data_IF_143212868851
#
_entry.id   IF_143212868851
#
_cell.length_a   1.000
_cell.length_b   1.000
_cell.length_c   1.000
_cell.angle_alpha   90.00
_cell.angle_beta   90.00
_cell.angle_gamma   90.00
#
_symmetry.space_group_name_H-M   'P 1'
#
loop_
_entity.id
_entity.type
_entity.pdbx_description
1 polymer ?
#
# COMPACT_ATOMS: atom_id res chain seq x y z
N UNK A 1 16.50 29.86 14.44
CA UNK A 1 16.15 28.61 15.78
C UNK A 1 17.19 27.17 15.54
N UNK A 2 17.35 26.58 16.71
CA UNK A 2 18.10 25.25 16.45
C UNK A 2 17.39 24.43 17.22
N UNK A 3 17.31 22.94 16.82
CA UNK A 3 16.92 21.87 17.59
C UNK A 3 18.76 21.13 17.89
N UNK A 4 18.72 20.71 19.36
CA UNK A 4 19.81 20.25 19.94
C UNK A 4 19.44 18.97 20.63
N UNK A 5 20.01 18.07 20.87
CA UNK A 5 19.49 16.83 21.27
C UNK A 5 20.77 16.62 22.54
N UNK A 6 20.51 16.48 23.82
CA UNK A 6 21.32 16.97 24.74
C UNK A 6 21.29 15.16 25.75
N UNK A 7 21.75 14.81 26.68
CA UNK A 7 21.66 14.04 28.03
C UNK A 7 21.53 14.58 28.90
N UNK A 8 20.41 13.79 29.80
CA UNK A 8 20.29 14.51 31.36
C UNK A 8 21.25 13.87 32.02
N UNK A 9 22.15 14.20 33.53
CA UNK A 9 22.70 13.27 33.85
C UNK A 9 22.83 11.87 34.42
N UNK A 10 20.63 11.76 34.06
CA UNK A 10 20.50 10.24 34.28
C UNK A 10 20.32 9.39 33.18
N UNK A 11 21.82 10.38 32.24
CA UNK A 11 21.64 9.34 30.41
C UNK A 11 21.07 9.23 29.92
N UNK A 12 19.29 9.64 30.17
CA UNK A 12 18.16 10.15 29.29
C UNK A 12 18.22 11.42 28.14
N UNK A 13 18.26 10.83 26.95
CA UNK A 13 18.14 11.66 26.04
C UNK A 13 17.17 12.48 25.81
N UNK A 14 17.47 13.90 25.66
CA UNK A 14 16.25 15.42 25.85
C UNK A 14 16.39 15.40 24.38
N UNK A 15 15.14 16.49 23.61
CA UNK A 15 15.59 16.93 22.63
C UNK A 15 14.65 18.59 23.15
N UNK A 16 15.57 19.59 23.03
CA UNK A 16 15.66 20.99 23.02
C UNK A 16 15.32 21.78 21.63
N UNK A 17 14.17 22.73 21.95
CA UNK A 17 14.20 23.75 20.51
C UNK A 17 14.31 25.09 20.88
N UNK A 18 15.61 25.36 20.31
CA UNK A 18 16.39 26.68 20.92
C UNK A 18 16.03 28.10 20.47
N UNK A 19 15.74 29.52 20.81
CA UNK A 19 15.62 30.29 19.80
C UNK A 19 16.95 30.51 19.42
N UNK A 20 16.56 32.00 18.72
CA UNK A 20 17.99 32.79 18.59
C UNK A 20 19.09 33.23 18.97
N UNK A 21 18.90 33.00 20.63
CA UNK A 21 19.64 33.58 21.51
C UNK A 21 20.14 32.42 22.30
N UNK A 22 19.91 31.21 21.74
CA UNK A 22 20.49 29.89 22.24
C UNK A 22 19.15 29.48 23.72
N UNK A 23 18.30 30.06 23.78
CA UNK A 23 17.63 30.05 25.26
C UNK A 23 16.73 29.00 24.69
N UNK A 24 16.20 27.61 25.30
CA UNK A 24 14.86 26.94 25.22
C UNK A 24 13.39 27.85 25.33
N UNK A 25 13.33 27.52 24.21
CA UNK A 25 11.53 27.81 23.81
C UNK A 25 10.53 27.38 25.23
N UNK A 26 10.43 28.30 25.98
CA UNK A 26 9.66 27.54 27.51
C UNK A 26 8.49 26.65 26.86
N UNK A 27 7.70 27.43 26.54
CA UNK A 27 6.12 26.50 25.81
C UNK A 27 6.48 25.12 25.69
N UNK A 28 7.43 25.42 23.98
CA UNK A 28 7.93 24.06 23.61
C UNK A 28 8.23 22.97 24.44
N UNK A 29 9.49 23.61 25.42
CA UNK A 29 9.75 22.16 26.31
C UNK A 29 9.04 22.09 27.20
N UNK A 30 8.31 22.51 28.39
CA UNK A 30 6.81 22.32 28.90
C UNK A 30 6.48 20.85 28.55
N UNK A 31 5.74 21.35 26.95
CA UNK A 31 5.19 20.26 26.55
C UNK A 31 6.05 19.15 25.76
N UNK A 32 7.22 19.22 25.49
CA UNK A 32 7.82 17.67 25.21
C UNK A 32 8.47 17.05 26.50
N UNK A 33 8.17 17.75 28.00
CA UNK A 33 8.62 17.09 29.09
C UNK A 33 7.66 16.19 29.06
N UNK A 34 6.42 17.31 28.81
CA UNK A 34 4.83 16.55 28.99
C UNK A 34 5.05 15.03 28.49
N UNK A 35 5.05 15.14 26.96
CA UNK A 35 5.12 13.68 26.39
C UNK A 35 6.09 12.49 26.54
N UNK A 36 7.11 13.08 27.43
CA UNK A 36 8.22 12.29 27.67
C UNK A 36 7.81 11.52 29.29
N UNK A 37 7.45 12.33 30.26
CA UNK A 37 6.64 11.65 31.38
C UNK A 37 5.01 10.73 30.74
N UNK A 38 4.78 10.82 29.45
CA UNK A 38 3.78 10.21 29.07
C UNK A 38 4.17 9.13 28.61
N UNK A 39 5.65 8.59 28.74
CA UNK A 39 6.05 7.14 27.83
C UNK A 39 6.36 7.59 26.06
N UNK A 40 5.75 8.54 26.03
CA UNK A 40 6.31 8.53 24.21
C UNK A 40 7.66 8.34 23.87
N UNK A 41 7.42 7.74 22.31
CA UNK A 41 8.19 7.22 22.13
C UNK A 41 9.75 8.61 21.98
N UNK A 42 10.97 8.23 21.61
CA UNK A 42 11.92 9.57 21.76
C UNK A 42 12.07 9.81 19.66
N UNK A 43 11.68 9.05 19.17
CA UNK A 43 11.26 9.46 17.78
C UNK A 43 10.21 10.22 17.70
N UNK A 44 8.84 9.81 18.34
CA UNK A 44 7.94 11.01 18.29
C UNK A 44 8.00 12.32 19.05
N UNK A 45 8.92 12.10 19.76
CA UNK A 45 9.40 13.84 20.60
C UNK A 45 10.22 14.21 19.67
N UNK A 46 10.98 13.82 19.44
CA UNK A 46 12.02 14.32 18.03
C UNK A 46 10.78 15.19 17.11
N UNK A 47 9.94 13.91 16.30
CA UNK A 47 9.24 14.97 15.49
C UNK A 47 8.45 16.00 15.76
N UNK A 48 7.95 15.77 17.26
CA UNK A 48 7.14 16.92 17.46
C UNK A 48 8.18 18.11 17.82
N UNK A 49 9.51 18.35 18.40
CA UNK A 49 9.96 18.99 18.37
C UNK A 49 10.69 19.62 16.70
N UNK A 50 10.54 18.79 16.26
CA UNK A 50 11.11 19.43 14.66
C UNK A 50 9.66 19.97 14.23
N UNK A 51 8.55 19.95 14.50
CA UNK A 51 7.11 20.18 13.53
C UNK A 51 7.39 21.99 14.49
N UNK A 52 7.30 21.75 15.82
CA UNK A 52 6.92 22.93 16.65
C UNK A 52 8.12 23.91 16.37
N UNK A 53 9.19 23.49 15.99
CA UNK A 53 9.75 24.56 15.87
C UNK A 53 9.83 25.53 14.20
N UNK A 54 9.56 24.55 13.21
CA UNK A 54 8.83 24.84 12.15
C UNK A 54 7.52 26.58 12.64
N UNK A 55 6.46 25.64 13.42
CA UNK A 55 5.74 26.75 13.73
C UNK A 55 6.08 28.03 14.31
N UNK A 56 6.91 27.63 15.39
CA UNK A 56 7.45 29.14 16.12
C UNK A 56 8.58 29.79 14.93
N UNK A 57 9.20 29.56 13.76
CA UNK A 57 9.61 29.95 12.84
C UNK A 57 8.57 30.80 11.88
N UNK A 58 7.57 30.18 12.02
CA UNK A 58 6.48 30.75 11.63
C UNK A 58 6.19 32.33 12.20
N UNK A 59 5.46 31.93 13.06
CA UNK A 59 5.20 32.62 14.30
C UNK A 59 6.38 33.94 14.59
N UNK A 60 7.62 34.12 14.02
CA UNK A 60 8.86 35.05 14.70
C UNK A 60 8.69 35.70 12.84
N UNK A 61 8.57 34.81 11.79
CA UNK A 61 8.53 35.65 10.53
C UNK A 61 7.47 36.35 10.58
N UNK A 62 6.40 36.27 10.99
CA UNK A 62 4.67 36.83 10.36
C UNK A 62 4.62 37.75 11.78
N UNK A 63 5.74 37.65 13.16
CA UNK A 63 5.28 38.66 14.05
C UNK A 63 4.29 38.62 15.20
N UNK A 64 3.88 36.95 15.29
CA UNK A 64 2.61 36.41 15.58
C UNK A 64 2.94 35.84 17.31
N UNK A 65 1.73 36.28 17.82
CA UNK A 65 1.91 35.32 19.19
C UNK A 65 0.93 34.55 19.51
N UNK A 66 1.86 33.03 19.67
CA UNK A 66 0.96 31.48 19.48
C UNK A 66 -0.25 31.26 20.38
N UNK A 67 -0.19 32.08 22.02
CA UNK A 67 -1.55 32.20 22.55
C UNK A 67 -2.53 32.86 21.95
N UNK A 68 -2.80 33.63 20.83
CA UNK A 68 -4.05 34.37 20.40
C UNK A 68 -3.72 34.01 19.21
N UNK A 69 -3.47 32.94 18.48
CA UNK A 69 -3.63 32.85 16.84
C UNK A 69 -4.72 32.54 16.79
N UNK A 70 -5.29 32.94 15.46
CA UNK A 70 -6.63 32.63 14.66
C UNK A 70 -6.38 32.05 13.69
N UNK A 71 -7.77 31.44 12.63
CA UNK A 71 -7.78 30.66 12.45
C UNK A 71 -7.26 30.81 10.37
N UNK A 72 -7.48 31.89 10.59
CA UNK A 72 -6.77 32.68 9.41
C UNK A 72 -5.18 32.72 9.04
N UNK A 73 -4.74 32.90 9.83
CA UNK A 73 -3.42 33.15 10.04
C UNK A 73 -2.53 31.23 10.02
N UNK A 74 -3.25 30.47 10.78
CA UNK A 74 -2.97 29.06 10.03
C UNK A 74 -3.58 28.52 9.37
N UNK A 75 -4.33 29.33 8.64
CA UNK A 75 -4.60 28.95 7.15
C UNK A 75 -3.01 29.58 6.03
N UNK A 76 -2.57 30.91 6.96
CA UNK A 76 -1.25 31.23 5.99
C UNK A 76 -0.60 30.12 6.63
N UNK A 77 -0.25 29.82 7.64
CA UNK A 77 0.81 28.48 8.26
C UNK A 77 0.87 27.18 6.80
N UNK A 78 -0.35 26.89 6.62
CA UNK A 78 -0.22 25.92 5.05
C UNK A 78 0.50 26.40 4.13
N UNK A 79 0.09 27.70 4.14
CA UNK A 79 1.28 28.07 2.73
C UNK A 79 2.53 28.25 2.94
N UNK A 80 2.67 29.35 4.24
CA UNK A 80 4.00 29.36 4.50
C UNK A 80 5.07 28.09 4.11
N UNK A 81 4.17 26.88 4.91
CA UNK A 81 4.92 25.31 5.17
C UNK A 81 5.11 24.62 3.25
N UNK A 82 3.98 25.00 2.49
CA UNK A 82 4.41 25.11 0.96
C UNK A 82 5.51 25.89 0.60
N UNK A 83 5.68 27.25 0.74
CA UNK A 83 6.48 27.70 0.54
C UNK A 83 7.18 28.19 1.47
N UNK A 84 8.33 28.25 2.32
CA UNK A 84 8.75 28.83 3.63
C UNK A 84 9.43 30.53 2.74
N UNK A 85 9.13 30.79 1.79
CA UNK A 85 10.18 32.34 1.31
C UNK A 85 8.88 33.31 1.81
N UNK A 86 8.84 34.27 2.94
CA UNK A 86 8.01 35.32 3.04
C UNK A 86 8.87 36.43 1.98
N UNK A 87 7.52 36.94 0.93
CA UNK A 87 7.31 38.20 0.27
C UNK A 87 7.93 37.76 -1.37
N UNK A 88 8.42 36.16 -1.57
CA UNK A 88 8.77 35.78 -3.21
C UNK A 88 7.32 34.85 -3.34
N UNK A 89 6.31 35.60 -4.54
CA UNK A 89 5.75 34.51 -5.30
C UNK A 89 6.42 34.33 -6.32
N UNK A 90 6.40 33.15 -7.06
CA UNK A 90 6.68 32.48 -7.54
C UNK A 90 5.68 32.76 -8.71
N UNK A 91 6.14 33.32 -10.51
CA UNK A 91 5.26 33.51 -11.40
C UNK A 91 5.13 32.12 -11.58
N UNK A 92 6.00 31.32 -11.80
CA UNK A 92 5.72 29.70 -11.96
C UNK A 92 5.34 28.50 -11.33
N UNK A 93 4.45 27.70 -11.22
CA UNK A 93 4.32 26.90 -10.68
C UNK A 93 5.10 26.21 -10.02
N UNK A 94 5.44 26.67 -8.32
CA UNK A 94 6.65 25.91 -7.29
C UNK A 94 5.82 24.73 -7.19
N UNK A 95 7.25 23.41 -7.01
CA UNK A 95 6.44 22.46 -6.55
C UNK A 95 6.31 22.60 -4.94
N UNK A 96 5.89 22.59 -4.37
CA UNK A 96 5.53 22.44 -2.46
C UNK A 96 6.86 21.64 -2.15
N UNK A 97 7.25 22.83 -1.24
CA UNK A 97 8.85 22.16 -0.37
C UNK A 97 8.25 21.06 0.60
N UNK A 98 6.44 20.54 1.23
CA UNK A 98 6.25 19.52 2.09
C UNK A 98 5.21 18.60 1.13
N UNK A 99 5.21 17.91 1.34
CA UNK A 99 3.71 16.97 0.83
C UNK A 99 2.43 17.29 2.16
N UNK A 100 1.28 17.12 1.33
CA UNK A 100 0.29 17.43 2.39
C UNK A 100 -0.13 16.36 3.49
N UNK A 101 0.71 15.50 3.31
CA UNK A 101 1.18 14.48 4.53
C UNK A 101 1.97 14.63 5.59
N UNK A 102 2.45 15.30 5.19
CA UNK A 102 3.86 16.52 6.02
C UNK A 102 2.97 17.15 6.87
N UNK A 103 2.66 18.43 6.11
CA UNK A 103 1.46 19.31 6.14
C UNK A 103 0.44 18.88 7.91
N UNK A 104 -0.13 17.78 7.16
CA UNK A 104 -1.36 17.36 8.70
C UNK A 104 -0.19 16.64 9.33
N UNK A 105 0.62 16.23 9.52
CA UNK A 105 1.48 15.79 10.63
C UNK A 105 2.13 16.97 11.34
N UNK A 106 2.16 18.10 10.84
CA UNK A 106 2.64 19.37 11.68
C UNK A 106 1.47 19.77 12.51
N UNK A 107 -0.19 20.06 11.48
CA UNK A 107 -1.25 20.11 12.05
C UNK A 107 -1.09 19.41 13.50
N UNK A 108 -1.51 17.98 13.14
CA UNK A 108 -1.51 17.18 14.21
C UNK A 108 -0.51 17.94 15.50
N UNK A 109 0.51 17.86 15.42
CA UNK A 109 1.29 18.27 16.54
C UNK A 109 0.86 19.57 17.29
N UNK A 110 0.69 20.30 16.54
CA UNK A 110 0.39 22.04 17.00
C UNK A 110 -1.09 21.75 17.65
N UNK A 111 -2.23 20.89 16.82
CA UNK A 111 -3.27 20.76 17.62
C UNK A 111 -3.26 19.65 19.19
N UNK A 112 -2.31 19.23 18.86
CA UNK A 112 -1.81 18.41 20.51
C UNK A 112 -1.19 19.04 21.40
N UNK A 113 -0.31 20.16 20.45
CA UNK A 113 0.17 20.87 21.37
C UNK A 113 -0.58 22.44 21.95
N UNK A 114 -1.37 22.81 21.34
CA UNK A 114 -2.53 23.90 21.83
C UNK A 114 -3.71 23.61 22.52
N UNK A 115 -4.17 22.19 22.18
CA UNK A 115 -4.80 21.78 23.98
C UNK A 115 -3.96 21.03 24.58
N UNK A 116 -2.65 21.12 25.11
CA UNK A 116 -1.99 20.83 26.30
C UNK A 116 -2.13 22.09 26.73
N UNK A 117 -1.54 22.99 25.79
CA UNK A 117 -1.57 24.56 26.82
C UNK A 117 -2.97 25.26 27.18
N UNK A 118 -4.19 24.86 26.08
CA UNK A 118 -5.28 25.47 26.96
C UNK A 118 -6.43 24.35 27.54
N UNK A 119 -5.86 23.49 27.98
CA UNK A 119 -5.85 22.50 29.32
C UNK A 119 -4.90 23.40 30.52
N UNK A 120 -3.85 24.33 30.55
CA UNK A 120 -3.13 24.97 31.85
C UNK A 120 -3.74 25.84 31.46
N UNK A 121 -4.79 26.49 30.66
CA UNK A 121 -4.78 28.06 30.61
C UNK A 121 -3.60 29.10 30.09
N UNK A 122 -3.25 28.28 29.71
CA UNK A 122 -2.36 29.32 28.72
C UNK A 122 -2.53 29.54 27.32
N UNK A 123 -3.53 29.41 26.80
CA UNK A 123 -3.62 29.50 25.62
C UNK A 123 -5.75 30.15 25.01
N UNK A 124 -5.62 31.48 24.74
CA UNK A 124 -6.74 31.62 23.85
C UNK A 124 -7.02 31.83 22.82
N UNK A 125 -6.29 31.07 22.04
CA UNK A 125 -6.61 30.82 20.29
C UNK A 125 -7.28 29.65 20.33
N UNK A 126 -7.77 29.90 18.81
CA UNK A 126 -8.26 28.62 18.12
C UNK A 126 -8.11 27.73 18.22
N UNK A 127 -8.97 26.88 19.05
CA UNK A 127 -8.62 25.12 19.64
C UNK A 127 -9.01 24.77 17.80
N UNK A 128 -7.92 23.90 17.22
CA UNK A 128 -7.66 23.14 15.90
C UNK A 128 -8.23 21.87 15.91
N UNK A 129 -9.06 21.40 17.21
CA UNK A 129 -10.00 19.84 17.21
C UNK A 129 -11.00 20.30 17.98
N UNK A 130 -12.50 20.15 17.04
CA UNK A 130 -13.88 20.60 17.22
C UNK A 130 -14.28 18.95 17.64
N UNK A 131 -15.08 18.52 18.42
CA UNK A 131 -16.02 17.72 18.86
C UNK A 131 -17.08 17.45 17.90
N UNK A 132 -17.10 16.71 16.81
CA UNK A 132 -18.34 16.42 16.24
C UNK A 132 -19.07 15.14 16.25
N UNK A 133 -20.38 15.24 16.25
CA UNK A 133 -21.48 13.86 16.35
C UNK A 133 -20.38 12.64 15.05
N UNK A 134 -20.06 11.72 15.60
CA UNK A 134 -20.01 10.75 14.64
C UNK A 134 -20.56 10.70 13.53
N UNK A 135 -20.53 10.56 12.09
CA UNK A 135 -21.56 10.01 11.70
C UNK A 135 -21.09 8.88 10.69
N UNK A 136 -21.50 7.76 11.26
CA UNK A 136 -21.10 6.24 10.43
C UNK A 136 -21.30 6.43 9.11
N UNK A 137 -20.43 5.84 7.97
CA UNK A 137 -20.89 5.41 7.03
C UNK A 137 -22.37 5.15 6.08
N UNK A 138 -22.56 5.09 5.27
CA UNK A 138 -23.74 5.10 4.26
C UNK A 138 -24.82 3.91 5.63
N UNK A 139 -23.95 3.01 6.38
CA UNK A 139 -24.58 2.30 7.20
C UNK A 139 -24.96 2.57 8.24
N UNK A 140 -25.90 2.29 8.90
CA UNK A 140 -26.84 2.79 10.10
C UNK A 140 -27.27 1.45 11.04
N UNK A 141 -26.99 1.32 11.84
CA UNK A 141 -27.13 -0.09 12.62
C UNK A 141 -28.52 0.00 13.14
N UNK A 142 -28.88 -1.07 13.64
CA UNK A 142 -30.58 -1.30 13.87
C UNK A 142 -30.98 -0.38 14.92
N UNK A 143 -29.79 -0.02 16.27
CA UNK A 143 -30.52 0.64 16.92
C UNK A 143 -29.19 2.45 17.06
N UNK A 144 -29.43 2.87 15.61
CA UNK A 144 -29.11 3.88 15.54
C UNK A 144 -29.83 5.42 15.75
N UNK A 145 -30.87 5.07 15.96
CA UNK A 145 -31.84 6.99 16.79
C UNK A 145 -31.76 6.84 18.41
N UNK A 146 -31.15 5.35 19.13
CA UNK A 146 -31.03 5.37 20.54
C UNK A 146 -29.74 5.71 21.00
N UNK A 147 -28.59 4.49 20.48
CA UNK A 147 -27.13 4.91 20.76
C UNK A 147 -27.09 6.21 20.50
N UNK A 148 -26.56 6.74 22.23
CA UNK A 148 -25.40 7.98 22.46
C UNK A 148 -24.39 7.86 20.73
N UNK A 149 -25.03 8.84 19.94
CA UNK A 149 -24.21 8.62 19.14
C UNK A 149 -22.53 9.33 19.67
N UNK A 150 -21.74 8.66 19.80
CA UNK A 150 -20.28 8.78 20.10
C UNK A 150 -19.86 10.41 19.23
N UNK A 151 -19.65 11.49 20.32
CA UNK A 151 -18.71 12.38 19.74
C UNK A 151 -17.09 11.32 19.47
N UNK A 152 -17.06 12.06 17.75
CA UNK A 152 -15.30 11.98 17.19
C UNK A 152 -14.94 12.93 16.89
N UNK A 153 -13.81 13.22 17.66
CA UNK A 153 -13.00 14.70 17.15
C UNK A 153 -12.26 14.99 16.15
N UNK A 154 -12.77 16.05 15.37
CA UNK A 154 -12.38 16.44 13.60
C UNK A 154 -11.76 17.59 14.03
N UNK A 155 -10.65 17.22 12.80
CA UNK A 155 -9.94 18.68 12.70
C UNK A 155 -10.33 19.55 11.97
N UNK A 156 -10.17 20.74 12.04
CA UNK A 156 -10.71 22.16 11.56
C UNK A 156 -9.99 22.38 10.10
N UNK A 157 -8.67 21.74 10.16
CA UNK A 157 -7.48 21.95 9.38
C UNK A 157 -7.42 20.77 8.85
N UNK A 158 -7.13 20.49 7.37
CA UNK A 158 -6.97 19.18 6.93
C UNK A 158 -7.03 19.11 5.45
N UNK A 159 -5.45 19.30 4.94
CA UNK A 159 -5.03 19.07 3.43
C UNK A 159 -5.87 17.96 3.02
N UNK A 160 -6.32 17.63 1.83
CA UNK A 160 -6.68 16.79 1.18
C UNK A 160 -5.38 15.72 0.49
N UNK A 161 -4.96 14.23 1.44
CA UNK A 161 -3.67 13.93 0.44
C UNK A 161 -4.47 12.99 -0.62
N UNK A 162 -3.66 13.36 -1.50
CA UNK A 162 -3.83 12.12 -2.88
C UNK A 162 -3.62 10.84 -2.45
N UNK A 163 -4.59 9.90 -2.58
CA UNK A 163 -4.43 8.74 -2.37
C UNK A 163 -3.37 7.90 -3.25
N UNK A 164 -2.26 7.97 -2.73
CA UNK A 164 -1.23 6.62 -3.52
C UNK A 164 -0.96 5.93 -3.15
N UNK A 165 -1.17 4.37 -3.89
CA UNK A 165 -0.93 2.98 -3.23
C UNK A 165 0.61 2.74 -3.51
N UNK A 166 1.20 2.22 -2.54
CA UNK A 166 2.00 1.68 -2.37
C UNK A 166 2.82 1.16 -3.03
N UNK A 167 4.06 1.54 -3.65
CA UNK A 167 4.88 0.93 -4.50
C UNK A 167 5.05 -0.62 -4.47
N UNK A 168 5.43 -1.48 -5.12
CA UNK A 168 6.16 -2.46 -4.87
C UNK A 168 7.00 -3.40 -5.67
N UNK A 169 8.33 -3.55 -5.22
CA UNK A 169 9.02 -4.34 -5.99
C UNK A 169 9.01 -5.56 -6.83
N UNK A 170 9.53 -5.47 -7.99
CA UNK A 170 9.31 -7.02 -9.06
C UNK A 170 10.32 -7.62 -8.43
N UNK A 171 10.05 -9.37 -8.55
CA UNK A 171 11.01 -10.18 -7.70
C UNK A 171 12.72 -9.82 -8.73
N UNK A 172 12.20 -9.15 -9.75
CA UNK A 172 13.48 -9.17 -10.41
C UNK A 172 14.60 -7.72 -9.92
N UNK A 173 13.22 -6.89 -9.53
CA UNK A 173 14.56 -5.99 -8.52
C UNK A 173 14.71 -6.04 -7.28
N UNK A 174 14.56 -7.42 -6.79
CA UNK A 174 14.56 -7.62 -5.55
C UNK A 174 15.75 -8.53 -5.63
N UNK A 175 15.60 -9.96 -6.95
CA UNK A 175 17.24 -10.50 -7.56
C UNK A 175 18.49 -9.40 -7.39
N UNK A 176 18.31 -8.23 -7.90
CA UNK A 176 19.04 -7.18 -8.71
C UNK A 176 19.82 -6.28 -6.90
N UNK A 177 18.83 -6.11 -6.16
CA UNK A 177 18.93 -5.83 -4.61
C UNK A 177 20.03 -7.22 -3.90
N UNK A 178 19.32 -7.88 -3.92
CA UNK A 178 20.45 -9.23 -3.27
C UNK A 178 21.72 -9.60 -3.94
N UNK A 179 22.00 -9.17 -5.15
CA UNK A 179 23.16 -9.17 -6.01
C UNK A 179 24.23 -8.31 -5.69
N UNK A 180 23.34 -6.96 -5.24
CA UNK A 180 24.06 -5.86 -5.12
C UNK A 180 24.71 -5.91 -3.41
N UNK A 181 23.92 -6.65 -2.81
CA UNK A 181 24.94 -6.50 -1.61
C UNK A 181 26.34 -7.35 -1.20
N UNK A 182 27.33 -6.59 -0.41
CA UNK A 182 28.46 -6.69 -0.03
C UNK A 182 28.88 -7.85 0.85
N UNK A 183 27.45 -7.68 1.33
CA UNK A 183 28.04 -9.18 2.70
C UNK A 183 26.61 -9.88 3.06
N UNK A 184 27.05 -11.39 3.35
CA UNK A 184 26.05 -12.46 3.80
C UNK A 184 24.88 -11.83 4.78
N UNK A 185 25.71 -10.87 5.57
CA UNK A 185 24.58 -10.20 6.57
C UNK A 185 23.77 -9.20 5.71
N UNK A 186 24.16 -8.22 5.10
CA UNK A 186 23.69 -7.57 4.79
C UNK A 186 22.08 -8.83 3.37
N UNK A 187 23.05 -9.51 2.63
CA UNK A 187 21.93 -10.56 1.64
C UNK A 187 20.86 -10.59 3.06
N UNK A 188 21.14 -11.20 4.04
CA UNK A 188 20.06 -11.70 5.15
C UNK A 188 19.09 -10.71 5.62
N UNK A 189 19.65 -9.61 6.00
CA UNK A 189 18.74 -8.73 6.20
C UNK A 189 17.70 -8.56 5.00
N UNK A 190 18.27 -8.70 3.87
CA UNK A 190 17.19 -8.04 2.49
C UNK A 190 16.31 -9.12 2.31
N UNK A 191 16.60 -10.65 2.70
CA UNK A 191 15.75 -11.94 1.94
C UNK A 191 14.79 -11.64 3.38
N UNK A 192 15.75 -11.71 4.44
CA UNK A 192 14.60 -11.62 5.73
C UNK A 192 13.23 -11.04 5.59
N UNK A 193 13.62 -9.38 5.36
CA UNK A 193 12.24 -8.64 5.16
C UNK A 193 12.08 -8.72 3.90
N UNK A 194 11.91 -9.02 3.15
CA UNK A 194 11.36 -9.67 2.20
C UNK A 194 10.50 -10.69 2.38
N UNK A 195 10.85 -11.74 3.09
CA UNK A 195 10.30 -12.72 3.69
C UNK A 195 9.05 -12.93 4.58
N UNK A 196 9.96 -12.26 5.32
CA UNK A 196 8.76 -11.90 7.07
C UNK A 196 8.00 -10.77 6.85
N UNK A 197 8.27 -9.93 6.48
CA UNK A 197 7.70 -8.35 6.16
C UNK A 197 8.03 -7.56 7.56
N UNK A 198 9.10 -8.04 8.17
CA UNK A 198 9.27 -7.09 9.40
C UNK A 198 9.56 -6.18 9.47
N UNK A 199 9.47 -5.39 10.42
CA UNK A 199 9.94 -3.78 10.75
C UNK A 199 10.89 -3.50 10.79
N UNK A 200 11.95 -2.88 10.70
CA UNK A 200 13.52 -2.99 10.57
C UNK A 200 13.61 -2.76 11.92
N UNK A 201 12.76 -2.41 12.64
CA UNK A 201 12.89 -2.64 14.24
C UNK A 201 13.30 -3.80 15.10
N UNK A 202 11.87 -4.43 14.46
CA UNK A 202 11.58 -5.88 14.60
C UNK A 202 13.10 -6.91 14.44
N UNK A 203 13.62 -6.66 13.00
CA UNK A 203 14.68 -7.27 12.33
C UNK A 203 15.71 -7.13 12.84
N UNK A 204 16.26 -6.05 13.27
CA UNK A 204 17.42 -5.65 14.34
C UNK A 204 17.77 -5.80 15.74
N UNK A 205 16.72 -6.65 16.26
CA UNK A 205 16.05 -6.77 17.42
C UNK A 205 16.22 -8.02 17.61
N UNK A 206 16.29 -9.03 17.08
CA UNK A 206 15.92 -10.37 16.67
C UNK A 206 17.55 -11.18 17.34
N UNK A 207 17.39 -11.88 18.24
CA UNK A 207 18.08 -12.70 19.06
C UNK A 207 18.68 -14.14 18.47
N UNK A 208 20.00 -14.47 18.62
CA UNK A 208 20.01 -15.86 18.01
C UNK A 208 18.91 -17.05 18.77
N UNK A 209 18.08 -16.58 20.00
CA UNK A 209 17.42 -17.67 20.39
C UNK A 209 16.08 -17.79 19.82
N UNK A 210 15.67 -16.35 19.12
CA UNK A 210 14.53 -16.38 18.59
C UNK A 210 14.28 -17.79 17.22
N UNK A 211 15.52 -17.56 16.51
CA UNK A 211 16.01 -18.04 15.33
C UNK A 211 15.92 -19.44 15.57
N UNK A 212 14.42 -20.31 15.45
CA UNK A 212 14.07 -21.82 15.44
C UNK A 212 14.68 -22.41 14.01
N UNK A 213 15.36 -23.39 14.13
CA UNK A 213 16.51 -23.91 13.32
C UNK A 213 16.16 -25.52 13.06
N UNK A 214 15.70 -26.09 14.27
CA UNK A 214 15.85 -27.16 14.75
C UNK A 214 14.38 -27.95 13.76
N UNK A 215 14.18 -28.15 12.89
CA UNK A 215 13.43 -28.44 12.09
C UNK A 215 11.74 -27.81 11.68
N UNK A 216 11.75 -26.75 12.74
CA UNK A 216 10.89 -25.96 12.72
C UNK A 216 10.96 -24.80 11.74
N UNK A 217 12.04 -24.35 11.23
CA UNK A 217 12.61 -23.29 10.05
C UNK A 217 11.04 -21.80 10.74
N UNK A 218 11.24 -21.26 12.32
CA UNK A 218 10.41 -20.41 12.64
C UNK A 218 11.10 -19.42 12.82
N UNK A 219 10.73 -18.12 13.35
CA UNK A 219 11.43 -16.95 13.94
C UNK A 219 10.17 -16.15 14.36
N UNK A 220 10.78 -15.79 15.97
CA UNK A 220 10.09 -15.68 16.76
C UNK A 220 10.05 -14.28 17.13
N UNK A 221 9.32 -13.68 16.82
CA UNK A 221 9.32 -12.00 17.01
C UNK A 221 9.20 -11.57 18.57
N UNK A 222 9.98 -11.45 19.17
CA UNK A 222 9.53 -10.81 20.57
C UNK A 222 9.44 -9.33 20.70
N UNK A 223 8.47 -8.71 21.65
CA UNK A 223 8.88 -7.63 22.34
C UNK A 223 9.80 -6.97 23.55
N UNK A 224 10.93 -6.24 22.89
CA UNK A 224 12.06 -6.46 24.42
C UNK A 224 12.66 -5.01 23.48
N UNK A 225 13.19 -4.18 24.60
CA UNK A 225 14.22 -2.99 24.79
C UNK A 225 15.51 -3.61 24.16
N UNK A 226 15.75 -3.05 23.15
CA UNK A 226 17.55 -3.48 22.25
C UNK A 226 18.22 -2.06 22.69
N UNK A 227 19.24 -2.95 23.21
CA UNK A 227 20.47 -1.82 23.30
C UNK A 227 21.01 -0.71 22.48
N UNK A 228 21.00 -1.40 20.68
CA UNK A 228 20.77 -0.42 19.42
C UNK A 228 19.96 0.56 19.50
N UNK A 229 19.01 0.56 20.52
CA UNK A 229 17.88 1.90 20.15
C UNK A 229 17.04 1.38 19.14
N UNK A 230 17.17 -0.06 18.60
CA UNK A 230 15.76 -1.10 18.14
C UNK A 230 14.72 -0.76 18.31
N UNK A 231 13.43 -0.22 17.87
CA UNK A 231 12.06 -0.49 18.71
C UNK A 231 11.03 -1.28 17.47
N UNK A 232 10.44 -1.73 18.27
CA UNK A 232 9.21 -2.78 17.95
C UNK A 232 7.95 -1.78 18.25
N UNK A 233 7.23 -0.91 16.99
CA UNK A 233 5.97 -0.51 17.15
C UNK A 233 5.17 -1.34 17.62
N UNK A 234 5.42 -2.08 17.57
CA UNK A 234 3.82 -3.15 17.24
C UNK A 234 4.51 -4.29 18.35
N UNK A 235 3.76 -3.96 19.90
CA UNK A 235 3.95 -5.12 21.05
C UNK A 235 3.22 -6.02 21.17
N UNK A 236 3.53 -6.89 19.76
CA UNK A 236 2.52 -7.87 19.18
C UNK A 236 3.91 -8.96 19.00
N UNK A 237 3.76 -10.16 20.04
CA UNK A 237 4.70 -11.40 19.61
C UNK A 237 3.89 -12.13 18.55
N UNK A 238 5.02 -12.97 17.86
CA UNK A 238 4.42 -13.55 16.83
C UNK A 238 5.24 -14.68 16.21
N UNK A 239 5.39 -16.18 16.13
CA UNK A 239 5.86 -16.83 14.98
C UNK A 239 5.54 -16.89 13.50
N UNK A 240 6.63 -16.41 13.12
CA UNK A 240 6.96 -16.21 11.59
C UNK A 240 7.34 -18.28 10.92
N UNK A 241 7.17 -18.75 9.77
CA UNK A 241 7.38 -20.03 9.33
C UNK A 241 7.95 -19.14 8.27
N UNK A 242 9.30 -19.50 8.29
CA UNK A 242 10.11 -18.90 6.85
C UNK A 242 10.88 -20.45 6.10
N UNK A 243 11.42 -20.36 5.17
CA UNK A 243 12.06 -20.89 3.97
C UNK A 243 13.29 -21.76 4.64
N UNK A 244 13.72 -22.88 4.26
CA UNK A 244 14.65 -23.63 4.73
C UNK A 244 16.06 -22.76 4.34
N UNK A 245 15.86 -22.09 2.97
CA UNK A 245 16.70 -21.36 2.17
C UNK A 245 17.16 -20.08 2.85
N UNK A 246 16.06 -19.46 3.50
CA UNK A 246 16.46 -18.16 4.39
C UNK A 246 17.44 -18.67 5.71
N UNK A 247 17.10 -19.49 6.10
CA UNK A 247 18.29 -20.54 7.37
C UNK A 247 18.97 -20.75 7.23
N UNK A 248 19.43 -21.09 5.98
CA UNK A 248 20.66 -21.55 5.43
C UNK A 248 21.52 -20.35 5.40
N UNK A 249 20.65 -19.26 4.90
CA UNK A 249 21.33 -18.20 4.53
C UNK A 249 21.97 -17.48 5.66
N UNK A 250 21.01 -17.52 6.73
CA UNK A 250 21.51 -17.44 8.08
C UNK A 250 22.58 -18.17 8.70
N UNK A 251 22.60 -19.36 8.08
CA UNK A 251 23.94 -20.14 8.79
C UNK A 251 24.98 -19.80 7.95
N UNK A 252 25.04 -19.50 6.98
CA UNK A 252 25.98 -19.20 6.33
C UNK A 252 26.78 -17.68 6.71
N UNK A 253 25.97 -16.47 6.71
CA UNK A 253 26.27 -15.66 7.85
C UNK A 253 27.18 -15.92 8.93
N UNK A 254 26.61 -16.86 10.11
CA UNK A 254 27.33 -16.89 11.02
C UNK A 254 28.34 -17.88 10.66
N UNK A 255 29.03 -18.95 9.63
CA UNK A 255 29.83 -19.20 9.53
C UNK A 255 30.92 -18.90 9.21
N UNK A 256 30.15 -17.43 8.33
CA UNK A 256 31.64 -16.99 7.26
C UNK A 256 31.89 -15.51 7.57
N UNK A 257 30.94 -14.87 8.59
CA UNK A 257 31.15 -13.36 8.92
C UNK A 257 30.59 -12.67 10.22
N UNK A 258 30.25 -13.72 11.04
CA UNK A 258 29.71 -13.90 12.30
C UNK A 258 30.97 -13.45 13.15
N UNK A 259 31.00 -12.15 13.93
CA UNK A 259 32.47 -12.40 14.49
C UNK A 259 32.99 -13.15 15.79
N UNK A 260 33.62 -14.45 15.62
CA UNK A 260 33.79 -14.94 16.81
C UNK A 260 33.87 -14.40 18.44
N UNK A 261 34.60 -13.22 18.72
CA UNK A 261 34.74 -12.80 19.76
C UNK A 261 33.65 -11.67 20.19
N UNK A 262 32.56 -11.98 19.35
CA UNK A 262 31.13 -11.03 19.74
C UNK A 262 30.41 -11.80 20.91
N UNK A 263 30.83 -10.88 21.85
CA UNK A 263 30.30 -10.98 23.39
C UNK A 263 28.67 -10.48 23.29
N UNK A 264 27.36 -10.87 21.81
CA UNK A 264 26.47 -10.30 21.99
C UNK A 264 25.44 -11.05 21.22
N UNK A 265 24.07 -11.31 21.87
CA UNK A 265 22.94 -12.06 21.21
C UNK A 265 22.24 -11.63 20.35
N UNK A 266 22.65 -11.06 19.59
CA UNK A 266 22.10 -10.02 18.52
C UNK A 266 22.38 -11.01 17.17
N UNK A 267 21.28 -10.93 16.50
CA UNK A 267 21.77 -11.86 15.32
C UNK A 267 22.33 -10.72 14.18
N UNK A 268 21.91 -9.62 14.22
CA UNK A 268 22.58 -8.51 13.19
C UNK A 268 23.59 -7.95 13.82
N UNK A 269 24.71 -7.72 13.33
CA UNK A 269 26.08 -7.16 14.60
C UNK A 269 27.14 -6.31 13.35
N UNK A 270 27.72 -5.23 13.73
CA UNK A 270 28.82 -4.68 13.15
C UNK A 270 29.97 -5.54 12.56
N UNK A 271 29.99 -6.04 11.26
CA UNK A 271 31.19 -6.67 11.32
C UNK A 271 32.65 -5.70 10.47
N UNK A 272 32.52 -4.85 10.01
CA UNK A 272 33.45 -3.82 9.26
C UNK A 272 33.58 -2.40 10.04
N UNK A 273 32.94 -2.37 10.34
CA UNK A 273 33.29 -0.58 11.14
C UNK A 273 31.91 -0.36 12.29
N UNK A 274 32.54 0.29 13.13
CA UNK A 274 32.72 0.87 14.24
C UNK A 274 33.24 -0.05 15.11
N UNK A 275 32.57 -1.06 16.45
CA UNK A 275 32.65 -1.23 17.56
C UNK A 275 32.16 -2.88 17.07
N UNK A 276 33.30 -3.43 16.40
CA UNK A 276 33.17 -5.32 15.72
C UNK A 276 32.38 -5.97 17.06
N UNK A 277 31.13 -7.00 16.35
CA UNK A 277 30.67 -7.45 17.25
C UNK A 277 29.05 -6.59 18.18
N UNK A 278 29.63 -5.56 18.11
CA UNK A 278 28.16 -4.94 18.82
C UNK A 278 26.83 -4.69 17.83
N UNK A 279 25.97 -4.90 18.42
CA UNK A 279 24.64 -5.05 17.91
C UNK A 279 24.82 -3.89 16.36
N UNK A 280 24.46 -3.92 15.70
CA UNK A 280 23.79 -2.65 14.12
C UNK A 280 22.89 -2.02 14.61
N UNK A 281 23.24 -0.85 14.33
CA UNK A 281 21.89 0.61 14.89
C UNK A 281 21.31 0.65 13.85
N UNK A 282 20.21 0.94 13.81
CA UNK A 282 18.92 1.46 12.80
C UNK A 282 19.56 2.71 11.82
N UNK A 283 20.07 3.43 12.07
CA UNK A 283 21.03 4.39 11.08
C UNK A 283 21.68 3.46 10.31
N UNK A 284 22.84 2.40 10.56
CA UNK A 284 23.43 1.51 9.42
C UNK A 284 22.98 0.99 8.34
N UNK A 285 21.64 0.43 9.24
CA UNK A 285 20.46 -0.07 7.97
C UNK A 285 20.03 0.69 7.23
N UNK A 286 19.66 2.08 8.03
CA UNK A 286 19.47 3.38 6.92
C UNK A 286 20.51 3.51 5.45
N UNK A 287 21.53 3.47 6.17
CA UNK A 287 23.14 3.69 5.19
C UNK A 287 23.14 2.69 4.08
N UNK A 288 22.66 1.46 4.64
CA UNK A 288 22.69 -0.32 3.61
C UNK A 288 21.57 0.11 2.65
N UNK A 289 20.05 0.75 2.78
CA UNK A 289 19.31 0.46 1.92
C UNK A 289 19.69 1.86 1.28
N UNK A 290 19.92 3.11 1.31
CA UNK A 290 20.73 3.78 0.70
C UNK A 290 21.61 3.90 -0.27
N UNK A 291 22.51 2.65 -0.36
CA UNK A 291 23.84 2.39 -0.93
C UNK A 291 22.77 1.48 -1.73
N UNK A 292 22.10 0.87 -1.49
CA UNK A 292 21.61 -0.30 -2.18
C UNK A 292 20.89 0.52 -3.60
N UNK A 293 20.12 1.42 -2.67
CA UNK A 293 18.80 2.19 -3.85
C UNK A 293 19.79 3.11 -4.93
N UNK A 294 21.30 3.27 -4.27
CA UNK A 294 22.08 4.36 -5.36
C UNK A 294 22.74 3.77 -6.13
N UNK A 295 23.32 2.27 -5.63
CA UNK A 295 23.72 1.66 -6.63
C UNK A 295 22.99 0.64 -7.94
N UNK A 296 21.63 0.45 -7.37
CA UNK A 296 20.74 -0.23 -8.61
C UNK A 296 19.90 0.63 -9.17
N UNK A 297 19.71 1.77 -8.76
CA UNK A 297 18.72 3.29 -9.37
C UNK A 297 17.37 2.61 -8.56
N UNK A 298 17.14 1.51 -7.69
CA UNK A 298 15.71 1.08 -7.17
C UNK A 298 15.69 1.26 -6.11
N UNK A 299 14.81 2.48 -5.71
CA UNK A 299 14.13 2.87 -4.43
C UNK A 299 13.70 2.23 -3.76
N UNK A 300 14.25 1.58 -2.50
CA UNK A 300 14.08 0.55 -1.84
C UNK A 300 14.62 1.03 -0.27
N UNK A 301 13.39 0.47 0.60
CA UNK A 301 13.62 0.78 2.44
C UNK A 301 12.43 -0.68 3.17
N UNK A 302 13.09 -0.57 4.01
CA UNK A 302 12.39 -1.59 5.19
C UNK A 302 10.76 -1.85 4.57
N UNK A 303 10.52 -0.65 4.76
CA UNK A 303 8.68 -0.69 4.95
C UNK A 303 7.96 -1.08 3.04
N UNK A 304 9.27 -0.74 1.97
CA UNK A 304 8.51 -1.31 0.93
C UNK A 304 8.85 -2.66 0.31
N UNK A 305 10.07 -3.41 0.78
CA UNK A 305 9.68 -4.68 1.31
C UNK A 305 8.44 -5.39 1.89
N UNK A 306 7.99 -4.90 3.02
CA UNK A 306 6.95 -5.14 3.71
C UNK A 306 6.10 -5.34 2.90
N UNK A 307 5.77 -3.72 1.68
CA UNK A 307 4.56 -3.38 1.14
C UNK A 307 4.50 -4.35 0.19
N UNK A 308 5.54 -5.08 -0.07
CA UNK A 308 5.64 -5.86 -1.84
C UNK A 308 5.57 -7.59 -1.07
N UNK A 309 5.88 -7.82 0.16
CA UNK A 309 5.07 -8.70 0.63
C UNK A 309 3.34 -8.76 1.11
N UNK A 310 3.31 -8.16 1.66
CA UNK A 310 1.56 -7.59 1.82
C UNK A 310 0.30 -7.48 0.67
N UNK A 311 1.41 -7.09 -0.76
CA UNK A 311 0.61 -7.09 -1.83
C UNK A 311 1.09 -8.94 -2.39
N UNK A 312 1.82 -8.74 -2.58
CA UNK A 312 1.90 -10.52 -2.84
C UNK A 312 1.12 -11.30 -2.03
N UNK A 313 0.97 -11.96 -0.73
CA UNK A 313 0.17 -12.18 0.04
C UNK A 313 -1.45 -12.14 -0.46
N UNK A 314 -2.05 -10.67 -0.84
CA UNK A 314 -2.87 -10.35 -1.18
C UNK A 314 -3.59 -11.31 -3.09
N UNK A 315 -2.25 -10.94 -3.74
CA UNK A 315 -2.32 -11.57 -4.91
C UNK A 315 -2.57 -13.08 -5.48
N UNK A 316 -1.73 -13.49 -3.98
CA UNK A 316 -2.25 -15.20 -4.04
C UNK A 316 -3.56 -15.71 -3.08
N UNK A 317 -3.94 -14.61 -2.77
CA UNK A 317 -5.47 -14.78 -2.41
C UNK A 317 -5.73 -14.93 -0.28
N UNK A 318 -4.26 -14.67 -0.23
CA UNK A 318 -4.41 -15.11 1.62
C UNK A 318 -5.47 -13.91 2.42
N UNK A 319 -6.22 -14.30 3.06
CA UNK A 319 -7.21 -13.41 3.65
C UNK A 319 -6.55 -12.72 4.63
N UNK A 320 -7.05 -10.68 4.35
CA UNK A 320 -6.79 -9.85 4.90
C UNK A 320 -6.51 -9.96 6.48
N UNK A 321 -7.14 -10.85 6.95
CA UNK A 321 -7.67 -10.93 8.82
C UNK A 321 -5.61 -11.89 9.07
N UNK A 322 -5.51 -12.80 8.02
CA UNK A 322 -4.32 -13.66 8.29
C UNK A 322 -3.38 -12.52 8.18
N UNK A 323 -2.89 -11.61 6.93
CA UNK A 323 -2.06 -10.64 6.62
C UNK A 323 -1.69 -9.97 8.18
N UNK A 324 -3.30 -9.63 8.60
CA UNK A 324 -3.45 -8.61 9.51
C UNK A 324 -2.60 -8.98 10.72
N UNK A 325 -2.52 -10.35 10.87
CA UNK A 325 -2.01 -11.04 12.04
C UNK A 325 -0.26 -11.36 11.94
N UNK A 326 -0.50 -11.78 10.22
CA UNK A 326 1.35 -11.99 9.88
C UNK A 326 2.16 -10.71 9.76
N UNK A 327 1.68 -9.86 9.46
CA UNK A 327 2.30 -8.80 9.68
C UNK A 327 2.31 -8.00 10.98
N UNK A 328 1.69 -8.25 11.85
CA UNK A 328 1.73 -7.79 13.36
C UNK A 328 0.82 -6.22 13.15
N UNK A 329 -0.25 -6.02 12.76
CA UNK A 329 -1.01 -4.75 12.80
C UNK A 329 -1.76 -4.85 13.36
N UNK A 330 -1.83 -3.24 14.20
CA UNK A 330 -2.40 -3.30 15.46
C UNK A 330 -3.63 -2.95 14.60
N UNK A 331 -4.46 -2.69 13.86
CA UNK A 331 -5.29 -1.47 13.29
C UNK A 331 -5.82 -2.45 12.10
N UNK A 332 -7.04 -3.02 11.73
CA UNK A 332 -7.59 -3.47 9.98
C UNK A 332 -7.44 -2.30 9.23
N UNK A 333 -7.14 -0.96 9.76
CA UNK A 333 -7.21 0.42 8.14
C UNK A 333 -6.00 0.03 8.10
N UNK A 334 -4.76 -0.67 8.68
CA UNK A 334 -3.45 -0.48 7.68
C UNK A 334 -3.64 -1.64 7.02
N UNK A 335 -4.39 -2.30 6.97
CA UNK A 335 -4.89 -3.94 6.16
C UNK A 335 -5.53 -3.51 4.96
N UNK A 336 -6.57 -2.63 5.04
CA UNK A 336 -7.30 -2.48 4.49
C UNK A 336 -6.83 -1.47 3.09
N UNK A 337 -5.52 -0.70 3.22
CA UNK A 337 -5.09 -0.07 2.18
C UNK A 337 -4.74 -1.43 1.03
N UNK A 338 -4.62 -2.43 1.19
CA UNK A 338 -4.18 -3.37 0.67
C UNK A 338 -5.63 -4.25 -0.10
N UNK A 339 -7.29 -4.02 0.34
CA UNK A 339 -8.23 -4.49 -0.40
C UNK A 339 -8.41 -4.34 -1.53
N UNK A 340 -7.86 -2.71 -1.79
CA UNK A 340 -8.33 -2.08 -3.11
C UNK A 340 -7.54 -3.20 -4.19
N UNK A 341 -6.08 -3.84 -3.63
CA UNK A 341 -5.12 -4.82 -4.54
C UNK A 341 -5.79 -5.88 -5.47
N UNK A 342 -6.90 -6.55 -4.30
CA UNK A 342 -7.12 -7.72 -4.75
C UNK A 342 -8.44 -7.93 -5.51
N UNK A 343 -9.09 -6.68 -5.54
CA UNK A 343 -10.21 -5.94 -6.54
C UNK A 343 -9.22 -5.96 -7.89
N UNK A 344 -8.44 -5.19 -7.85
CA UNK A 344 -7.95 -5.07 -8.84
C UNK A 344 -7.39 -5.74 -9.88
N UNK A 345 -6.53 -7.04 -9.01
CA UNK A 345 -5.79 -8.34 -9.44
C UNK A 345 -6.74 -9.11 -9.66
N UNK A 346 -8.11 -9.22 -8.95
CA UNK A 346 -9.21 -10.39 -9.49
C UNK A 346 -9.75 -9.55 -10.53
N UNK A 347 -10.37 -8.32 -10.61
CA UNK A 347 -10.55 -7.76 -12.20
C UNK A 347 -9.65 -7.86 -13.28
N UNK A 348 -8.20 -8.03 -13.01
CA UNK A 348 -7.06 -8.24 -14.12
C UNK A 348 -7.36 -10.10 -14.37
N UNK A 349 -7.02 -10.92 -13.79
CA UNK A 349 -7.23 -12.13 -13.43
C UNK A 349 -8.68 -12.47 -14.59
N UNK A 350 -9.26 -12.45 -13.86
CA UNK A 350 -10.88 -12.34 -14.40
C UNK A 350 -10.83 -12.08 -16.13
N UNK A 351 -10.41 -10.76 -16.45
CA UNK A 351 -10.39 -9.86 -17.58
C UNK A 351 -9.83 -11.05 -18.42
N UNK A 352 -8.28 -11.04 -17.88
CA UNK A 352 -7.63 -12.62 -18.99
C UNK A 352 -8.18 -13.52 -19.09
N UNK A 353 -9.12 -14.40 -18.07
CA UNK A 353 -9.80 -15.48 -17.73
C UNK A 353 -10.55 -15.46 -19.14
N UNK A 354 -11.64 -14.56 -18.67
CA UNK A 354 -12.50 -14.25 -20.06
C UNK A 354 -12.06 -14.05 -21.06
N UNK A 355 -10.96 -13.67 -21.53
CA UNK A 355 -9.87 -13.79 -22.96
C UNK A 355 -10.67 -12.81 -23.81
N UNK A 356 -10.31 -12.42 -24.77
CA UNK A 356 -10.65 -12.08 -26.33
C UNK A 356 -12.10 -12.26 -26.40
N UNK A 357 -12.85 -11.61 -26.01
CA UNK A 357 -14.74 -11.86 -26.44
C UNK A 357 -14.92 -11.06 -27.89
N UNK A 358 -15.20 -11.96 -29.00
CA UNK A 358 -15.66 -11.41 -30.59
C UNK A 358 -17.09 -11.55 -30.48
N UNK A 359 -17.53 -10.23 -30.93
CA UNK A 359 -18.71 -10.58 -32.03
C UNK A 359 -19.02 -11.24 -32.94
N UNK A 360 -20.39 -11.44 -33.53
CA UNK A 360 -20.78 -11.76 -34.52
C UNK A 360 -20.10 -11.42 -36.14
N UNK A 361 -19.40 -10.13 -35.87
CA UNK A 361 -18.78 -9.27 -36.83
C UNK A 361 -17.34 -9.40 -36.82
N UNK A 362 -16.71 -10.67 -35.67
CA UNK A 362 -14.93 -10.13 -35.68
C UNK A 362 -14.77 -9.38 -35.05
N UNK A 363 -15.46 -8.28 -34.11
CA UNK A 363 -14.73 -7.31 -33.14
C UNK A 363 -14.85 -7.79 -31.98
N UNK A 364 -13.15 -7.32 -31.77
CA UNK A 364 -13.66 -7.27 -29.86
C UNK A 364 -14.06 -6.50 -29.16
N UNK A 365 -15.20 -7.35 -28.35
CA UNK A 365 -15.72 -6.39 -27.74
C UNK A 365 -14.73 -6.19 -26.54
N UNK A 366 -14.40 -4.82 -26.19
CA UNK A 366 -13.63 -4.04 -25.14
C UNK A 366 -15.35 -4.09 -24.25
N UNK A 367 -14.41 -4.86 -22.98
CA UNK A 367 -15.79 -4.43 -21.65
C UNK A 367 -15.34 -3.38 -21.18
N UNK A 368 -15.98 -2.29 -21.67
CA UNK A 368 -15.52 -0.82 -21.00
C UNK A 368 -16.02 -0.48 -19.63
N UNK A 369 -15.06 -0.71 -18.48
CA UNK A 369 -15.11 -0.61 -17.24
C UNK A 369 -14.84 0.39 -16.28
N UNK A 370 -15.38 1.69 -17.20
CA UNK A 370 -15.45 2.70 -16.81
C UNK A 370 -16.27 3.30 -15.47
N UNK A 371 -15.48 2.72 -13.91
CA UNK A 371 -15.46 3.50 -13.04
C UNK A 371 -17.04 4.27 -12.48
N UNK A 372 -17.57 2.94 -11.68
CA UNK A 372 -18.53 3.10 -10.65
C UNK A 372 -18.63 2.00 -9.37
N UNK A 373 -18.62 2.38 -8.48
CA UNK A 373 -18.84 2.01 -7.42
C UNK A 373 -20.08 0.86 -6.90
N UNK A 374 -20.87 1.00 -7.45
CA UNK A 374 -22.29 0.42 -7.50
C UNK A 374 -22.11 -0.68 -8.68
N UNK A 375 -21.35 -0.71 -10.03
CA UNK A 375 -20.99 -1.68 -11.17
C UNK A 375 -21.02 -2.90 -11.30
N UNK A 376 -20.06 -3.45 -10.37
CA UNK A 376 -19.44 -4.97 -9.35
C UNK A 376 -20.96 -6.00 -9.36
N UNK A 377 -21.84 -5.24 -9.06
CA UNK A 377 -22.99 -6.02 -9.11
C UNK A 377 -23.78 -6.25 -10.37
N UNK A 378 -23.17 -5.41 -11.56
CA UNK A 378 -24.03 -5.31 -13.00
C UNK A 378 -23.32 -5.84 -13.60
N UNK A 379 -21.74 -6.32 -13.74
CA UNK A 379 -20.85 -6.63 -14.11
C UNK A 379 -20.60 -8.37 -14.12
N UNK A 380 -20.95 -8.32 -12.57
CA UNK A 380 -21.25 -10.12 -12.15
C UNK A 380 -22.53 -9.86 -12.58
N UNK A 381 -24.01 -9.45 -12.78
CA UNK A 381 -25.23 -9.82 -13.37
C UNK A 381 -24.86 -9.74 -15.13
N UNK A 382 -23.63 -9.38 -15.34
CA UNK A 382 -23.85 -9.30 -17.45
C UNK A 382 -23.26 -10.63 -17.32
N UNK A 383 -22.53 -11.11 -16.50
CA UNK A 383 -21.16 -12.11 -17.05
C UNK A 383 -21.67 -13.45 -16.07
N UNK A 384 -22.60 -13.39 -15.07
CA UNK A 384 -22.65 -14.68 -14.34
C UNK A 384 -24.49 -14.74 -14.75
N UNK A 385 -25.13 -14.25 -15.65
CA UNK A 385 -26.25 -14.22 -16.71
C UNK A 385 -26.16 -14.28 -17.87
N UNK A 386 -25.43 -14.21 -18.57
CA UNK A 386 -25.29 -14.65 -19.65
C UNK A 386 -26.01 -16.06 -19.88
N UNK A 387 -26.92 -16.09 -20.84
CA UNK A 387 -27.47 -17.33 -21.56
C UNK A 387 -26.19 -18.39 -22.11
N UNK A 388 -25.72 -19.24 -21.56
CA UNK A 388 -24.66 -19.88 -22.12
C UNK A 388 -25.21 -20.99 -23.35
N UNK A 389 -24.76 -20.64 -24.09
CA UNK A 389 -25.17 -21.44 -25.58
C UNK A 389 -23.67 -22.17 -25.95
N UNK A 390 -23.83 -23.21 -26.58
CA UNK A 390 -23.13 -24.45 -27.00
C UNK A 390 -22.35 -24.57 -27.74
N UNK A 391 -21.72 -22.99 -28.16
CA UNK A 391 -20.55 -22.51 -28.92
C UNK A 391 -20.03 -20.98 -28.34
N UNK A 392 -20.74 -20.34 -27.09
CA UNK A 392 -20.50 -18.96 -26.92
C UNK A 392 -21.58 -18.77 -25.46
N UNK A 393 -22.11 -17.43 -25.56
CA UNK A 393 -22.71 -16.90 -24.57
C UNK A 393 -23.84 -15.51 -25.51
N UNK A 394 -25.29 -15.46 -25.13
CA UNK A 394 -26.07 -14.35 -25.11
C UNK A 394 -25.88 -13.51 -24.17
N UNK A 395 -25.80 -12.07 -25.15
CA UNK A 395 -25.63 -10.68 -24.24
C UNK A 395 -26.99 -10.31 -24.25
N UNK A 396 -27.67 -10.77 -24.00
CA UNK A 396 -29.47 -10.36 -24.39
C UNK A 396 -29.49 -9.98 -23.25
N UNK A 397 -30.21 -8.72 -22.46
CA UNK A 397 -30.77 -8.58 -21.10
C UNK A 397 -31.69 -9.47 -20.52
N UNK A 398 -31.82 -10.26 -19.84
CA UNK A 398 -33.00 -11.02 -19.18
C UNK A 398 -34.49 -10.59 -19.23
N UNK A 399 -34.06 -8.43 -19.05
CA UNK A 399 -35.46 -8.15 -18.71
C UNK A 399 -36.35 -7.75 -20.40
N UNK A 400 -35.49 -8.51 -21.34
CA UNK A 400 -36.18 -8.51 -22.58
C UNK A 400 -37.22 -9.54 -22.90
N UNK A 401 -36.99 -10.98 -21.63
CA UNK A 401 -37.66 -12.37 -21.66
C UNK A 401 -36.98 -12.99 -22.84
N UNK A 402 -37.58 -14.28 -22.80
CA UNK A 402 -37.14 -15.14 -23.55
C UNK A 402 -36.84 -14.86 -24.86
N UNK A 403 -35.75 -15.63 -25.76
CA UNK A 403 -35.27 -15.44 -27.14
C UNK A 403 -36.37 -15.50 -28.42
N UNK A 404 -36.90 -14.92 -29.39
CA UNK A 404 -37.95 -14.99 -30.29
C UNK A 404 -37.21 -16.05 -31.50
N UNK A 405 -35.99 -16.36 -31.45
CA UNK A 405 -35.25 -17.09 -32.19
C UNK A 405 -34.95 -18.19 -31.78
N UNK A 406 -35.03 -19.52 -32.47
CA UNK A 406 -34.71 -20.64 -31.71
C UNK A 406 -33.47 -20.92 -32.21
N UNK A 407 -32.84 -20.80 -33.75
CA UNK A 407 -31.82 -20.75 -34.47
C UNK A 407 -31.08 -19.69 -34.59
N UNK A 408 -30.96 -18.61 -34.24
CA UNK A 408 -30.14 -17.24 -34.81
C UNK A 408 -28.73 -17.17 -34.40
N UNK A 409 -28.66 -17.94 -33.51
CA UNK A 409 -27.89 -17.37 -32.70
C UNK A 409 -26.06 -17.12 -33.66
N UNK A 410 -25.69 -17.72 -34.26
CA UNK A 410 -24.49 -17.40 -35.49
C UNK A 410 -24.88 -16.49 -37.06
N UNK A 411 -26.19 -15.78 -36.65
CA UNK A 411 -26.74 -14.51 -37.41
C UNK A 411 -26.82 -13.56 -36.10
N UNK A 412 -26.92 -13.77 -34.98
CA UNK A 412 -27.41 -12.81 -33.74
C UNK A 412 -26.20 -11.81 -33.44
N UNK A 413 -27.09 -10.23 -33.47
CA UNK A 413 -25.63 -9.33 -32.96
C UNK A 413 -25.43 -9.59 -31.51
N UNK A 414 -26.16 -9.83 -30.69
CA UNK A 414 -26.26 -10.28 -29.17
C UNK A 414 -25.57 -11.46 -29.14
N UNK A 415 -24.95 -11.79 -30.25
CA UNK A 415 -23.89 -13.44 -29.75
C UNK A 415 -22.55 -12.63 -29.23
N UNK A 416 -22.12 -13.98 -28.45
CA UNK A 416 -20.28 -13.58 -27.82
C UNK A 416 -20.01 -14.71 -27.80
N UNK A 417 -18.39 -14.81 -28.13
CA UNK A 417 -17.68 -16.37 -28.33
C UNK A 417 -16.28 -16.00 -27.77
N UNK A 418 -15.86 -16.62 -27.36
CA UNK A 418 -13.77 -16.76 -26.51
C UNK A 418 -13.39 -17.79 -27.45
N UNK A 419 -12.52 -17.87 -27.03
CA UNK A 419 -11.42 -18.38 -27.73
C UNK A 419 -11.58 -20.50 -27.42
N UNK A 420 -11.96 -20.09 -26.49
CA UNK A 420 -12.20 -21.26 -25.77
C UNK A 420 -13.15 -22.39 -26.62
N UNK A 421 -14.21 -21.51 -27.23
CA UNK A 421 -15.15 -22.44 -28.25
C UNK A 421 -14.52 -22.33 -30.01
N UNK A 422 -13.22 -22.18 -30.21
CA UNK A 422 -12.21 -22.43 -31.44
C UNK A 422 -12.61 -23.27 -32.21
N UNK A 423 -12.38 -24.35 -31.29
CA UNK A 423 -12.30 -26.04 -32.01
C UNK A 423 -13.72 -26.52 -32.30
N UNK A 424 -15.13 -25.96 -31.55
CA UNK A 424 -16.24 -25.92 -31.99
C UNK A 424 -16.53 -25.15 -33.17
N UNK A 425 -16.25 -23.63 -33.56
CA UNK A 425 -16.16 -22.93 -34.63
C UNK A 425 -15.53 -23.50 -35.69
N UNK A 426 -14.43 -24.57 -35.69
CA UNK A 426 -14.01 -24.63 -37.15
C UNK A 426 -14.50 -25.90 -37.16
N UNK A 427 -15.01 -26.24 -36.20
CA UNK A 427 -16.49 -27.96 -36.71
C UNK A 427 -17.42 -27.32 -37.55
N UNK A 428 -17.87 -26.36 -36.83
CA UNK A 428 -19.47 -25.81 -37.01
C UNK A 428 -18.84 -25.22 -38.95
N UNK A 429 -17.69 -24.75 -39.05
CA UNK A 429 -17.41 -24.31 -40.18
C UNK A 429 -17.07 -25.64 -41.58
N UNK A 430 -16.19 -26.19 -41.44
CA UNK A 430 -16.13 -27.66 -42.07
C UNK A 430 -17.47 -28.76 -42.04
N UNK A 431 -18.71 -29.02 -41.11
CA UNK A 431 -20.02 -28.67 -41.44
C UNK A 431 -20.86 -27.92 -42.41
N UNK A 432 -20.94 -26.65 -42.06
CA UNK A 432 -21.09 -25.91 -42.55
C UNK A 432 -20.90 -25.59 -44.78
N UNK A 433 -19.65 -25.86 -44.24
CA UNK A 433 -19.37 -26.35 -46.30
C UNK A 433 -20.02 -27.41 -46.90
N UNK A 434 -19.54 -28.17 -45.98
CA UNK A 434 -20.24 -29.52 -46.63
C UNK A 434 -21.75 -29.55 -47.02
N UNK A 435 -22.76 -28.78 -45.99
CA UNK A 435 -23.66 -28.63 -46.49
C UNK A 435 -23.84 -27.71 -47.29
N UNK A 436 -23.08 -26.51 -48.06
CA UNK A 436 -23.17 -25.57 -48.92
C UNK A 436 -23.17 -26.82 -50.07
N UNK A 437 -21.93 -27.22 -50.61
CA UNK A 437 -21.64 -27.78 -51.80
C UNK A 437 -22.59 -29.62 -51.54
N UNK A 438 -23.44 -30.12 -50.92
CA UNK A 438 -24.81 -30.96 -51.10
C UNK A 438 -25.50 -30.35 -51.26
N UNK A 439 -26.38 -28.77 -51.37
CA UNK A 439 -27.27 -28.20 -51.74
C UNK A 439 -26.89 -27.65 -53.20
N UNK A 440 -25.96 -27.22 -52.89
CA UNK A 440 -25.21 -26.28 -55.04
C UNK A 440 -25.98 -27.97 -55.71
N UNK A 441 -25.37 -29.27 -55.53
CA UNK A 441 -25.47 -30.36 -56.09
C UNK A 441 -27.14 -30.70 -56.17
N UNK A 442 -27.30 -30.30 -55.24
CA UNK A 442 -29.37 -30.48 -55.42
C UNK A 442 -29.99 -29.49 -55.81
N UNK A 443 -29.46 -27.88 -55.96
CA UNK A 443 -29.96 -27.18 -56.73
C UNK A 443 -31.33 -26.02 -55.78
N UNK A 444 -30.77 -26.81 -54.27
CA UNK A 444 -31.67 -26.18 -52.79
C UNK A 444 -30.72 -24.34 -53.02
N UNK A 445 -31.02 -23.64 -54.17
CA UNK A 445 -30.97 -22.00 -53.79
C UNK A 445 -31.03 -21.23 -52.21
N UNK A 446 -31.84 -21.33 -51.92
CA UNK A 446 -32.47 -20.97 -50.68
C UNK A 446 -31.50 -21.67 -49.26
N UNK A 447 -31.14 -22.40 -49.38
CA UNK A 447 -30.01 -23.38 -48.12
C UNK A 447 -28.93 -23.28 -48.24
N UNK A 448 -28.42 -23.00 -49.54
CA UNK A 448 -26.77 -22.09 -50.10
C UNK A 448 -26.69 -21.03 -49.36
N UNK A 449 -27.84 -19.59 -49.73
CA UNK A 449 -27.66 -17.98 -49.22
C UNK A 449 -27.43 -18.49 -48.26
N UNK A 450 -28.59 -19.46 -47.20
CA UNK A 450 -28.93 -19.01 -45.29
C UNK A 450 -27.15 -19.74 -44.89
N UNK A 451 -26.77 -20.77 -45.60
CA UNK A 451 -25.32 -21.59 -44.81
C UNK A 451 -23.91 -20.58 -45.21
N UNK A 452 -24.17 -19.84 -46.59
CA UNK A 452 -23.29 -19.24 -47.08
C UNK A 452 -23.31 -17.84 -46.02
N UNK A 453 -24.54 -17.02 -45.30
CA UNK A 453 -23.98 -16.16 -44.28
C UNK A 453 -23.42 -16.55 -43.06
N UNK A 454 -23.70 -17.90 -42.57
CA UNK A 454 -23.09 -18.44 -41.54
C UNK A 454 -21.65 -19.07 -41.57
N UNK A 455 -21.30 -19.53 -42.61
CA UNK A 455 -19.71 -19.34 -42.99
C UNK A 455 -19.41 -18.16 -43.01
N UNK A 456 -19.52 -17.29 -43.53
CA UNK A 456 -19.17 -15.52 -43.57
C UNK A 456 -18.61 -15.19 -42.14
N UNK A 457 -19.77 -15.64 -41.10
CA UNK A 457 -19.56 -15.12 -39.73
C UNK A 457 -18.42 -15.83 -38.87
N UNK A 458 -18.85 -16.91 -39.33
CA UNK A 458 -17.89 -18.43 -38.29
C UNK A 458 -16.48 -17.97 -39.24
N UNK A 459 -16.02 -17.54 -40.37
CA UNK A 459 -15.13 -17.29 -40.60
C UNK A 459 -14.10 -16.12 -40.06
N UNK A 460 -15.32 -14.57 -40.30
CA UNK A 460 -14.79 -13.73 -39.28
C UNK A 460 -14.59 -14.31 -37.41
N UNK A 461 -14.86 -14.70 -37.17
CA UNK A 461 -15.08 -15.28 -35.75
C UNK A 461 -12.98 -15.85 -35.69
N UNK A 462 -13.00 -17.19 -36.33
CA UNK A 462 -12.13 -18.08 -36.12
C UNK A 462 -10.94 -16.84 -36.81
N UNK A 463 -10.61 -16.18 -37.59
CA UNK A 463 -9.78 -14.69 -37.83
C UNK A 463 -9.42 -14.14 -36.88
N UNK A 464 -10.33 -13.51 -36.14
CA UNK A 464 -10.28 -12.24 -34.87
C UNK A 464 -10.02 -13.64 -33.46
N UNK A 465 -10.36 -14.59 -33.39
CA UNK A 465 -9.97 -15.65 -32.32
C UNK A 465 -8.52 -15.96 -32.45
N UNK A 466 -7.74 -16.34 -33.84
CA UNK A 466 -6.35 -16.46 -34.55
C UNK A 466 -5.59 -15.79 -34.09
N UNK A 467 -5.73 -14.59 -34.50
CA UNK A 467 -5.24 -13.20 -34.23
C UNK A 467 -4.78 -13.23 -33.06
N UNK A 468 -3.57 -12.97 -32.52
CA UNK A 468 -2.61 -13.23 -31.90
C UNK A 468 -2.63 -11.71 -30.99
N UNK A 469 -2.55 -10.93 -29.64
CA UNK A 469 -2.48 -9.51 -29.72
C UNK A 469 -1.06 -10.12 -29.44
N UNK A 470 -0.14 -9.14 -30.65
CA UNK A 470 1.02 -8.67 -29.93
C UNK A 470 1.30 -7.23 -29.24
#
# INVERSE_FOLDING_TARGET
MRLQKGKTPLGKTVVLVLNNNYEPIEPIQTYLRYLESLDRSPNTILSYAKNLKLYWEFLQDEGLDWKTIKLDQLAEFIHWLRNPNPGIYPITPTEATRTNRTINQILSTISSFDEFHARLGNFSGVELTTNKVAYPSQYKPFLYGIANQSQVRKRLLKVKEPKRFPKCLTSIQVQQLIKACNTLRDKFLICLLYETGLRIGEALGLRHEDMLTEGRNEIFVRFRENINGARAKSRVERLLAVNIDLMRLYSNYLIDEYPVEADCDYVFVNIKSGQIGEPMKVSRAKALFQDLSDKTGIHVSPHLLRHTLATRMVNEGVPLTVIQKYLGHKSPDMTMTYAHIHDQTMRACIDKFHGKVVNISGETVVVNSSLDHNQDLQWMRRNILAQALPNGSCARPMIKGACPHANACLTCNDFRTTIEFLSQHKEQHKHCTEMIDKAKLNGWQRQVEMNEQILQSLEKIIDSLEKSDE
#
